data_IF_114463586098
#
_entry.id   IF_114463586098
#
_cell.length_a   1.000
_cell.length_b   1.000
_cell.length_c   1.000
_cell.angle_alpha   90.00
_cell.angle_beta   90.00
_cell.angle_gamma   90.00
#
_symmetry.space_group_name_H-M   'P 1'
#
loop_
_entity.id
_entity.type
_entity.pdbx_description
1 polymer ?
#
# COMPACT_ATOMS: atom_id res chain seq x y z
N UNK A 1 3.91 -4.52 21.55
CA UNK A 1 2.99 -3.87 20.40
C UNK A 1 3.46 -2.40 20.51
N UNK A 2 3.85 -1.50 19.48
CA UNK A 2 4.35 0.11 20.10
C UNK A 2 3.35 0.96 18.92
N UNK A 3 2.54 1.82 19.53
CA UNK A 3 1.97 2.52 18.15
C UNK A 3 2.13 4.22 18.49
N UNK A 4 3.31 4.71 17.40
CA UNK A 4 3.88 5.75 17.48
C UNK A 4 3.17 6.94 17.25
N UNK A 5 2.41 6.50 16.56
CA UNK A 5 1.40 7.49 15.56
C UNK A 5 0.06 7.35 14.91
N UNK A 6 -1.08 7.84 15.52
CA UNK A 6 -2.08 7.58 14.53
C UNK A 6 -2.66 8.89 14.01
N UNK A 7 -2.81 9.31 13.15
CA UNK A 7 -3.43 10.71 12.31
C UNK A 7 -3.93 10.71 11.23
N UNK A 8 -4.88 12.08 11.16
CA UNK A 8 -6.04 11.77 10.45
C UNK A 8 -6.55 13.21 9.98
N UNK A 9 -6.24 13.40 8.85
CA UNK A 9 -6.75 14.98 8.42
C UNK A 9 -7.74 14.54 6.74
N UNK A 10 -8.47 15.78 6.74
CA UNK A 10 -9.37 15.60 5.75
C UNK A 10 -8.26 16.03 4.23
N UNK A 11 -8.98 15.06 2.93
CA UNK A 11 -7.95 15.87 1.72
C UNK A 11 -8.16 17.06 1.15
N UNK A 12 -6.96 17.00 0.73
CA UNK A 12 -6.29 18.94 0.89
C UNK A 12 -4.79 18.78 0.17
N UNK A 13 -4.51 20.08 0.11
CA UNK A 13 -3.01 20.26 -0.60
C UNK A 13 -1.78 19.80 -0.03
N UNK A 14 -0.43 19.97 -0.34
CA UNK A 14 0.28 19.10 0.29
C UNK A 14 0.72 19.65 1.65
N UNK A 15 1.13 18.66 2.79
CA UNK A 15 1.53 18.24 3.66
C UNK A 15 2.64 19.20 4.44
N UNK A 16 2.70 20.36 5.25
CA UNK A 16 3.78 21.50 5.42
C UNK A 16 5.09 20.38 6.09
N UNK A 17 6.44 20.93 5.46
CA UNK A 17 7.60 19.92 5.53
C UNK A 17 7.87 19.82 7.14
N UNK A 18 7.83 20.64 7.71
CA UNK A 18 7.77 20.32 9.25
C UNK A 18 6.89 19.50 9.88
N UNK A 19 5.53 19.61 9.48
CA UNK A 19 4.75 18.70 9.82
C UNK A 19 5.01 17.61 9.20
N UNK A 20 5.35 17.36 8.49
CA UNK A 20 5.72 15.59 7.81
C UNK A 20 6.77 15.02 8.39
N UNK A 21 7.99 15.87 8.64
CA UNK A 21 9.26 15.49 9.05
C UNK A 21 9.14 15.12 10.75
N UNK A 22 7.93 15.84 11.35
CA UNK A 22 7.98 15.42 12.54
C UNK A 22 6.92 14.24 12.65
N UNK A 23 5.99 13.69 11.99
CA UNK A 23 5.59 12.69 11.92
C UNK A 23 6.14 11.80 11.61
N UNK A 24 7.14 11.94 10.55
CA UNK A 24 8.50 10.45 10.20
C UNK A 24 9.38 10.12 11.66
N UNK A 25 9.86 11.48 11.91
CA UNK A 25 10.81 11.28 12.89
C UNK A 25 9.98 10.76 14.16
N UNK A 26 8.47 10.97 14.50
CA UNK A 26 8.03 9.94 15.96
C UNK A 26 7.55 8.98 15.38
N UNK A 27 7.44 8.07 13.95
CA UNK A 27 7.27 6.74 13.69
C UNK A 27 8.89 6.22 14.02
N UNK A 28 9.91 7.03 13.30
CA UNK A 28 11.11 6.60 13.49
C UNK A 28 11.71 6.22 14.49
N UNK A 29 11.89 7.19 15.58
CA UNK A 29 12.15 7.21 16.84
C UNK A 29 12.43 5.55 17.63
N UNK A 30 10.82 5.25 17.97
CA UNK A 30 11.10 3.82 18.67
C UNK A 30 11.99 2.83 17.47
N UNK A 31 11.63 2.73 16.40
CA UNK A 31 12.39 1.70 15.16
C UNK A 31 14.19 1.96 15.25
N UNK A 32 14.63 3.41 15.88
CA UNK A 32 16.36 3.63 15.95
C UNK A 32 15.95 3.09 17.22
N UNK A 33 15.32 2.99 18.17
CA UNK A 33 15.47 2.53 19.59
C UNK A 33 16.21 1.25 19.82
N UNK A 34 15.14 -0.02 19.18
CA UNK A 34 14.84 -1.25 18.92
C UNK A 34 14.17 -1.93 17.84
N UNK A 35 15.11 -3.13 17.72
CA UNK A 35 14.71 -4.28 16.84
C UNK A 35 12.97 -4.73 17.08
N UNK A 36 12.49 -4.30 16.10
CA UNK A 36 11.07 -5.12 15.80
C UNK A 36 10.62 -6.40 14.83
N UNK A 37 10.03 -7.22 15.22
CA UNK A 37 9.71 -8.47 14.86
C UNK A 37 8.40 -8.37 13.72
N UNK A 38 7.90 -6.96 13.73
CA UNK A 38 6.80 -6.46 12.59
C UNK A 38 6.53 -5.30 12.47
N UNK A 39 6.20 -4.64 11.41
CA UNK A 39 5.82 -3.14 11.52
C UNK A 39 4.59 -2.93 10.58
N UNK A 40 3.71 -3.16 10.90
CA UNK A 40 1.87 -3.19 10.22
C UNK A 40 1.70 -1.45 10.57
N UNK A 41 1.59 -0.70 8.65
CA UNK A 41 1.30 0.62 8.48
C UNK A 41 -0.27 0.86 8.17
N UNK A 42 -1.08 1.50 8.60
CA UNK A 42 -1.97 1.98 7.94
C UNK A 42 -1.71 3.21 7.30
N UNK A 43 -1.63 3.73 5.47
CA UNK A 43 -1.48 4.58 5.03
C UNK A 43 -2.10 4.81 4.17
N UNK A 44 -2.61 6.12 3.73
CA UNK A 44 -3.52 6.31 2.14
C UNK A 44 -2.62 5.94 1.46
N UNK A 45 -1.59 5.99 1.22
CA UNK A 45 -1.34 6.08 -0.42
C UNK A 45 -0.87 7.17 -1.52
N UNK A 46 -1.32 8.42 -0.56
CA UNK A 46 -1.66 9.61 -1.84
C UNK A 46 -0.97 10.89 -1.23
N UNK A 47 -0.12 10.61 0.13
CA UNK A 47 0.62 11.81 0.82
C UNK A 47 1.46 12.45 -0.03
N UNK A 48 1.60 13.77 -0.41
CA UNK A 48 2.04 14.44 -0.93
C UNK A 48 2.93 15.57 0.09
N UNK A 49 4.45 15.97 0.37
CA UNK A 49 4.61 16.71 1.40
C UNK A 49 5.21 17.74 0.67
N UNK A 50 5.14 19.02 0.93
CA UNK A 50 5.57 20.17 0.28
C UNK A 50 7.09 19.85 -0.58
N UNK A 51 8.00 18.84 0.07
CA UNK A 51 9.62 18.70 -0.55
C UNK A 51 9.64 17.20 -0.87
N UNK A 52 8.57 16.82 -0.93
CA UNK A 52 8.46 15.03 -1.24
C UNK A 52 7.40 14.48 -2.27
N UNK A 53 6.95 14.56 -3.08
CA UNK A 53 5.57 13.89 -4.06
C UNK A 53 5.60 12.34 -3.38
N UNK A 54 6.18 11.84 -2.86
CA UNK A 54 6.42 10.72 -2.23
C UNK A 54 6.58 9.90 -0.92
N UNK A 55 5.24 10.75 -0.25
CA UNK A 55 5.50 10.77 0.98
C UNK A 55 5.15 9.09 1.71
N UNK A 56 4.48 8.91 1.30
CA UNK A 56 4.56 6.89 1.79
C UNK A 56 5.97 6.37 1.46
N UNK A 57 6.48 6.28 0.19
CA UNK A 57 7.82 6.16 -0.44
C UNK A 57 9.03 6.54 0.37
N UNK A 58 8.77 7.74 0.97
CA UNK A 58 10.03 7.97 1.76
C UNK A 58 9.72 7.49 3.33
N UNK A 59 8.98 7.11 3.53
CA UNK A 59 9.10 6.63 5.27
C UNK A 59 9.06 5.42 4.96
N UNK A 60 8.77 4.70 4.10
CA UNK A 60 9.18 3.16 4.19
C UNK A 60 10.61 3.15 4.12
N UNK A 61 11.03 3.79 2.88
CA UNK A 61 12.67 3.79 2.11
C UNK A 61 13.36 4.39 3.80
N UNK A 62 12.80 5.08 4.58
CA UNK A 62 13.92 5.63 5.79
C UNK A 62 13.68 4.07 6.76
N UNK A 63 12.52 3.63 7.04
CA UNK A 63 12.57 2.43 7.57
C UNK A 63 13.21 1.25 7.74
N UNK A 64 13.18 1.10 6.06
CA UNK A 64 14.13 0.09 5.61
C UNK A 64 15.42 0.38 5.62
N UNK A 65 15.81 1.80 5.60
CA UNK A 65 17.47 2.08 5.85
C UNK A 65 18.00 1.72 7.49
N UNK A 66 16.88 1.47 8.44
CA UNK A 66 17.32 1.96 10.17
C UNK A 66 17.18 -0.07 9.87
N UNK A 67 16.04 -0.14 9.75
CA UNK A 67 16.07 -2.08 10.04
C UNK A 67 16.06 -2.86 8.57
N UNK A 68 17.58 -2.96 7.95
CA UNK A 68 17.16 -3.69 6.54
C UNK A 68 16.13 -4.69 6.14
N UNK A 69 15.94 -5.75 7.68
CA UNK A 69 15.27 -7.22 7.36
C UNK A 69 13.97 -6.92 8.02
N UNK A 70 13.42 -6.41 8.69
CA UNK A 70 12.34 -5.66 9.10
C UNK A 70 11.40 -6.24 8.06
N UNK A 71 10.35 -7.24 8.40
CA UNK A 71 9.14 -7.25 7.85
C UNK A 71 8.17 -6.25 7.94
N UNK A 72 7.60 -5.78 6.85
CA UNK A 72 6.80 -4.56 6.88
C UNK A 72 5.67 -4.34 5.97
N UNK A 73 4.52 -4.52 6.41
CA UNK A 73 3.63 -4.34 5.98
C UNK A 73 2.36 -3.42 5.88
N UNK A 74 1.73 -3.29 4.84
CA UNK A 74 1.11 -1.45 4.67
C UNK A 74 -0.43 -1.76 4.09
N UNK A 75 -1.48 -1.46 4.74
CA UNK A 75 -3.04 -0.82 3.72
C UNK A 75 -2.67 0.35 3.34
N UNK A 76 -3.72 -0.07 2.03
CA UNK A 76 -3.52 1.36 1.46
C UNK A 76 -5.14 1.67 0.94
N UNK A 77 -4.96 3.08 0.49
CA UNK A 77 -6.45 3.31 0.32
C UNK A 77 -6.66 2.90 -1.39
N UNK A 78 -7.70 2.87 -1.69
CA UNK A 78 -8.23 2.36 -2.95
C UNK A 78 -7.80 3.66 -3.95
N UNK A 79 -7.64 4.68 -3.52
CA UNK A 79 -7.01 5.77 -4.29
C UNK A 79 -5.28 6.28 -4.38
N UNK A 80 -4.29 5.00 -3.80
CA UNK A 80 -2.95 5.19 -3.91
C UNK A 80 -2.78 5.26 -4.98
N UNK A 81 -1.56 6.42 -4.79
CA UNK A 81 -0.64 6.56 -6.27
C UNK A 81 0.51 5.71 -6.03
N UNK A 82 0.37 4.41 -6.05
CA UNK A 82 1.73 3.57 -6.11
C UNK A 82 2.96 3.86 -7.01
N UNK A 83 3.91 3.43 -5.85
CA UNK A 83 5.14 3.89 -6.33
C UNK A 83 6.38 2.67 -6.02
N UNK A 84 7.31 2.76 -6.98
CA UNK A 84 8.24 1.53 -6.97
C UNK A 84 8.85 1.76 -5.65
N UNK A 85 9.35 2.81 -5.47
CA UNK A 85 10.32 2.98 -4.23
C UNK A 85 9.33 2.47 -2.48
N UNK A 86 7.68 2.81 -3.06
CA UNK A 86 7.11 1.80 -1.62
C UNK A 86 7.22 0.43 -2.01
N UNK A 87 7.04 0.04 -3.10
CA UNK A 87 7.03 -2.03 -3.26
C UNK A 87 8.22 -2.22 -3.10
N UNK A 88 9.56 -1.24 -3.03
CA UNK A 88 10.82 -1.37 -2.82
C UNK A 88 11.02 -1.16 -1.61
N UNK A 89 10.73 -1.21 -0.61
CA UNK A 89 11.09 -0.67 0.97
C UNK A 89 9.85 -1.88 1.98
N UNK A 90 8.80 -2.28 1.31
CA UNK A 90 7.92 -3.23 2.52
C UNK A 90 8.13 -4.18 1.74
N UNK A 91 7.56 -5.44 2.63
CA UNK A 91 7.22 -7.02 2.46
C UNK A 91 5.95 -7.08 1.54
N UNK A 92 4.82 -6.64 2.03
CA UNK A 92 3.79 -6.54 1.56
C UNK A 92 2.83 -5.38 1.76
N UNK A 93 2.09 -5.40 0.24
CA UNK A 93 0.52 -4.34 0.55
C UNK A 93 -0.50 -4.94 0.09
N UNK A 94 -1.19 -4.13 0.73
CA UNK A 94 -2.79 -4.24 0.05
C UNK A 94 -3.51 -3.34 0.31
N UNK A 95 -4.63 -3.15 -0.66
CA UNK A 95 -5.15 -1.93 -0.27
C UNK A 95 -7.14 -2.00 -0.70
N UNK A 96 -7.81 -1.48 -0.10
CA UNK A 96 -9.02 -1.38 -0.24
C UNK A 96 -9.85 -1.73 -1.32
N UNK A 97 -10.78 -2.89 -0.90
CA UNK A 97 -11.34 -3.28 -2.81
C UNK A 97 -12.68 -2.55 -2.18
N UNK A 98 -13.33 -1.96 -1.68
CA UNK A 98 -14.37 -0.66 -1.34
C UNK A 98 -14.63 0.36 -1.79
N UNK A 99 -15.02 1.34 -2.48
CA UNK A 99 -15.60 2.72 -2.23
C UNK A 99 -17.19 3.34 -2.21
N UNK A 100 -17.64 4.05 -1.40
CA UNK A 100 -16.81 4.29 0.22
C UNK A 100 -16.24 3.00 1.05
N UNK A 101 -15.17 3.55 1.54
CA UNK A 101 -13.78 1.97 2.20
C UNK A 101 -15.29 1.91 3.21
N UNK A 102 -15.62 0.42 3.01
CA UNK A 102 -16.15 -0.48 4.85
C UNK A 102 -15.46 -1.66 4.64
N UNK A 103 -14.17 -2.02 3.91
CA UNK A 103 -13.63 -3.18 4.33
C UNK A 103 -12.21 -3.17 5.04
N UNK A 104 -11.99 -1.46 5.31
CA UNK A 104 -10.83 -1.31 6.36
C UNK A 104 -10.26 -2.49 7.15
N UNK A 105 -11.21 -3.05 7.93
CA UNK A 105 -11.09 -4.10 9.01
C UNK A 105 -10.77 -5.42 8.35
N UNK A 106 -11.46 -5.66 6.98
CA UNK A 106 -10.81 -6.97 6.59
C UNK A 106 -9.80 -6.80 5.91
N UNK A 107 -9.16 -5.87 5.29
CA UNK A 107 -8.33 -5.87 4.55
C UNK A 107 -6.66 -5.47 5.23
N UNK A 108 -6.99 -5.33 6.61
CA UNK A 108 -6.05 -5.44 7.94
C UNK A 108 -5.74 -6.72 8.65
N UNK A 109 -7.13 -7.54 8.95
CA UNK A 109 -6.90 -8.88 9.09
C UNK A 109 -6.34 -9.52 8.39
N UNK A 110 -6.67 -9.93 6.87
CA UNK A 110 -5.41 -10.54 5.70
C UNK A 110 -4.36 -10.07 5.95
N UNK A 111 -3.97 -8.74 5.42
CA UNK A 111 -2.10 -8.34 5.57
C UNK A 111 -1.87 -8.99 6.70
N UNK A 112 -2.62 -8.98 8.18
CA UNK A 112 -1.69 -9.41 9.20
C UNK A 112 -1.81 -11.25 9.10
N UNK A 113 -2.66 -11.47 8.99
CA UNK A 113 -2.58 -13.29 8.73
C UNK A 113 -1.45 -13.76 7.80
N UNK A 114 -1.16 -13.19 6.38
CA UNK A 114 0.10 -13.10 5.65
C UNK A 114 1.08 -12.98 6.36
N UNK A 115 1.12 -12.22 6.95
CA UNK A 115 2.65 -11.58 8.11
C UNK A 115 2.60 -12.69 8.97
N UNK A 116 1.79 -12.96 9.45
CA UNK A 116 2.01 -13.88 10.81
C UNK A 116 2.51 -15.38 10.41
N UNK A 117 2.10 -15.57 9.31
CA UNK A 117 2.73 -16.67 8.41
C UNK A 117 4.19 -16.60 8.13
N UNK A 118 4.43 -15.41 7.46
CA UNK A 118 5.52 -14.98 7.16
C UNK A 118 6.52 -14.88 8.03
N UNK A 119 5.93 -15.01 9.56
CA UNK A 119 7.08 -14.61 10.62
C UNK A 119 7.34 -16.22 11.24
N UNK A 120 6.30 -17.08 10.55
CA UNK A 120 6.35 -18.69 11.04
C UNK A 120 7.17 -18.96 9.59
N UNK A 121 7.39 -18.91 8.69
CA UNK A 121 8.16 -19.07 7.39
C UNK A 121 7.18 -20.04 6.76
N UNK A 122 5.69 -19.80 7.13
CA UNK A 122 5.07 -20.50 6.11
C UNK A 122 4.69 -20.26 4.36
N UNK A 123 5.01 -18.60 4.45
CA UNK A 123 4.95 -18.40 2.99
C UNK A 123 5.97 -16.99 3.17
N UNK A 124 6.73 -17.04 1.93
CA UNK A 124 7.02 -16.07 1.58
C UNK A 124 6.61 -14.87 0.25
N UNK A 125 6.09 -13.94 0.94
CA UNK A 125 5.19 -12.93 0.11
C UNK A 125 6.27 -12.55 -1.14
N UNK A 126 6.28 -12.16 -2.22
CA UNK A 126 6.85 -11.45 -3.35
C UNK A 126 5.57 -10.43 -4.19
N UNK A 127 5.97 -9.41 -4.23
CA UNK A 127 5.22 -8.56 -5.12
C UNK A 127 5.48 -8.03 -6.62
N UNK A 128 4.36 -8.26 -7.72
CA UNK A 128 4.30 -7.61 -8.45
C UNK A 128 3.70 -6.63 -8.65
N UNK A 129 3.62 -5.20 -9.22
CA UNK A 129 3.34 -4.36 -9.83
C UNK A 129 3.20 -3.60 -10.87
N UNK A 130 2.43 -2.87 -11.62
CA UNK A 130 2.55 -2.33 -12.73
C UNK A 130 1.50 -0.77 -12.57
N UNK A 131 2.03 -0.01 -13.21
CA UNK A 131 0.94 1.51 -13.19
C UNK A 131 0.41 1.36 -14.71
N UNK A 132 -0.82 1.99 -14.89
CA UNK A 132 -0.95 2.14 -15.98
C UNK A 132 -1.06 4.10 -16.22
N UNK A 133 -0.66 4.53 -17.77
CA UNK A 133 -0.81 5.68 -17.80
C UNK A 133 -2.26 6.23 -17.96
N UNK A 134 -3.08 5.87 -16.83
CA UNK A 134 -4.76 6.46 -17.26
C UNK A 134 -4.55 7.27 -15.58
N UNK A 135 -5.23 8.54 -15.68
CA UNK A 135 -5.64 9.46 -14.88
C UNK A 135 -7.30 9.33 -15.11
N UNK A 136 -7.65 8.16 -14.14
CA UNK A 136 -9.15 8.07 -13.82
C UNK A 136 -9.65 9.27 -13.21
N UNK A 137 -11.39 9.87 -13.27
CA UNK A 137 -12.23 10.89 -12.53
C UNK A 137 -12.39 9.79 -11.32
N UNK A 138 -11.76 10.55 -10.17
CA UNK A 138 -11.49 10.15 -8.91
C UNK A 138 -13.67 10.07 -8.61
N UNK A 139 -14.00 11.06 -8.95
CA UNK A 139 -15.72 10.81 -8.19
C UNK A 139 -16.04 9.26 -8.86
N UNK A 140 -15.89 9.29 -9.73
CA UNK A 140 -16.21 7.59 -11.01
C UNK A 140 -15.85 6.43 -10.22
N UNK A 141 -15.00 6.41 -9.12
CA UNK A 141 -14.03 5.24 -9.05
C UNK A 141 -14.88 4.43 -7.61
N UNK A 142 -16.61 4.58 -7.76
CA UNK A 142 -17.06 3.85 -7.17
C UNK A 142 -17.51 2.12 -7.45
N UNK A 143 -17.17 1.31 -6.12
CA UNK A 143 -16.88 0.41 -6.46
C UNK A 143 -18.31 -0.45 -6.48
N UNK A 144 -19.74 -0.01 -6.74
CA UNK A 144 -20.52 -0.24 -7.11
C UNK A 144 -21.06 -0.51 -8.38
N UNK A 145 -20.25 0.86 -8.98
CA UNK A 145 -20.49 0.80 -10.57
C UNK A 145 -19.35 0.01 -11.77
N UNK A 146 -19.35 0.10 -12.87
CA UNK A 146 -18.42 -0.43 -13.66
C UNK A 146 -17.59 0.87 -14.49
N UNK A 147 -16.14 0.41 -14.55
CA UNK A 147 -15.79 -1.01 -14.45
C UNK A 147 -14.93 -1.24 -12.91
N UNK A 148 -14.92 -0.43 -12.21
CA UNK A 148 -14.13 -0.60 -10.48
C UNK A 148 -14.89 -1.50 -10.05
N UNK A 149 -16.58 -2.17 -10.33
CA UNK A 149 -16.55 -3.34 -9.63
C UNK A 149 -16.21 -4.76 -10.55
N UNK A 150 -15.91 -4.70 -11.43
CA UNK A 150 -15.60 -6.10 -12.42
C UNK A 150 -13.97 -5.93 -12.15
N UNK A 151 -12.88 -4.86 -11.92
CA UNK A 151 -11.81 -4.69 -11.88
C UNK A 151 -11.32 -5.60 -9.96
N UNK A 152 -12.32 -4.74 -9.33
CA UNK A 152 -12.20 -5.69 -7.68
C UNK A 152 -12.94 -7.27 -7.57
N UNK A 153 -13.71 -7.71 -8.90
CA UNK A 153 -13.95 -8.92 -8.65
C UNK A 153 -13.18 -9.96 -9.50
N UNK A 154 -11.99 -8.97 -9.85
CA UNK A 154 -10.97 -9.76 -10.68
C UNK A 154 -9.85 -10.19 -9.36
N UNK A 155 -9.58 -9.16 -8.50
CA UNK A 155 -8.69 -8.90 -7.01
C UNK A 155 -9.09 -9.92 -6.56
N UNK A 156 -10.40 -10.04 -6.38
CA UNK A 156 -11.25 -11.00 -5.20
C UNK A 156 -11.02 -12.82 -5.89
N UNK A 157 -10.85 -12.74 -7.25
CA UNK A 157 -10.93 -13.90 -7.43
C UNK A 157 -9.59 -15.03 -8.04
N UNK A 158 -8.76 -13.68 -7.77
CA UNK A 158 -7.13 -14.20 -7.70
C UNK A 158 -7.00 -14.58 -6.26
N UNK A 159 -7.67 -13.80 -5.20
CA UNK A 159 -6.84 -14.41 -4.38
C UNK A 159 -8.16 -15.48 -3.62
N UNK A 160 -8.96 -16.39 -4.22
CA UNK A 160 -9.71 -17.43 -4.30
C UNK A 160 -8.64 -18.65 -4.96
N UNK A 161 -7.73 -18.05 -6.00
CA UNK A 161 -7.04 -18.87 -6.83
C UNK A 161 -5.80 -19.26 -5.75
N UNK A 162 -5.49 -18.51 -5.22
CA UNK A 162 -4.58 -18.89 -3.93
C UNK A 162 -3.05 -17.73 -4.38
N UNK A 163 -3.64 -16.26 -4.67
CA UNK A 163 -3.07 -15.36 -4.66
C UNK A 163 -2.73 -14.97 -3.21
N UNK A 164 -1.83 -14.61 -2.23
CA UNK A 164 -2.01 -13.87 -0.99
C UNK A 164 -2.48 -12.80 -0.79
N UNK A 165 -2.29 -11.71 -1.63
CA UNK A 165 -3.01 -9.96 -1.91
C UNK A 165 -3.03 -9.64 -3.46
N UNK A 166 -4.33 -9.71 -4.03
CA UNK A 166 -4.27 -8.60 -4.92
C UNK A 166 -5.03 -7.34 -5.02
N UNK A 167 -4.69 -5.85 -5.22
CA UNK A 167 -5.19 -4.90 -5.32
C UNK A 167 -5.15 -4.14 -6.71
N UNK A 168 -6.50 -3.37 -7.15
CA UNK A 168 -6.56 -2.21 -8.22
C UNK A 168 -6.51 -1.47 -7.06
N UNK A 169 -5.96 -0.15 -8.07
CA UNK A 169 -5.93 1.30 -7.07
C UNK A 169 -6.70 1.78 -8.41
N UNK A 170 -7.33 2.78 -8.12
CA UNK A 170 -7.84 4.09 -9.00
C UNK A 170 -6.91 5.04 -9.35
N UNK A 171 -6.13 5.36 -7.98
CA UNK A 171 -5.22 6.85 -8.06
C UNK A 171 -5.49 7.54 -7.45
N UNK A 172 -4.80 8.82 -7.56
CA UNK A 172 -5.24 10.41 -7.23
C UNK A 172 -4.59 10.99 -7.94
N UNK A 173 -5.57 11.63 -8.86
CA UNK A 173 -4.87 12.61 -10.50
C UNK A 173 -4.60 13.61 -9.62
N UNK A 174 -5.32 14.55 -8.48
CA UNK A 174 -4.79 15.59 -8.11
C UNK A 174 -3.56 15.78 -7.18
N UNK A 175 -2.95 14.87 -7.03
CA UNK A 175 -1.73 14.75 -6.60
C UNK A 175 -0.46 15.38 -7.20
N UNK A 176 -0.94 15.58 -8.59
CA UNK A 176 -0.02 16.00 -9.68
C UNK A 176 1.21 15.13 -9.31
N UNK A 177 1.69 14.00 -9.14
CA UNK A 177 2.94 13.40 -8.82
C UNK A 177 3.10 12.31 -10.51
N UNK A 178 4.63 12.19 -10.76
CA UNK A 178 4.97 11.36 -12.05
C UNK A 178 3.37 10.03 -11.73
N UNK A 179 3.95 9.45 -10.97
CA UNK A 179 3.47 7.82 -10.69
C UNK A 179 2.10 7.86 -10.33
N UNK A 180 0.95 9.59 -10.43
CA UNK A 180 -0.24 9.35 -10.06
C UNK A 180 -1.00 8.44 -12.07
N UNK A 181 -2.39 7.48 -11.03
CA UNK A 181 -2.78 6.96 -12.30
C UNK A 181 -3.11 5.69 -11.28
N UNK A 182 -4.18 4.85 -12.38
CA UNK A 182 -4.26 3.45 -11.91
C UNK A 182 -3.43 2.45 -11.69
N UNK A 183 -3.24 1.87 -10.92
CA UNK A 183 -2.36 0.61 -10.57
C UNK A 183 -2.77 -0.04 -10.45
N UNK A 184 -1.91 -1.38 -10.45
CA UNK A 184 -2.26 -2.89 -9.54
C UNK A 184 -1.15 -3.60 -8.95
N UNK A 185 -1.02 -4.38 -7.68
CA UNK A 185 -0.16 -4.76 -7.19
C UNK A 185 -0.74 -6.33 -6.87
N UNK A 186 0.09 -7.52 -6.90
CA UNK A 186 -0.17 -8.66 -6.66
C UNK A 186 0.62 -9.28 -5.78
N UNK A 187 0.49 -9.85 -4.68
CA UNK A 187 1.33 -10.71 -3.79
C UNK A 187 0.96 -12.10 -3.93
N UNK A 188 2.28 -13.04 -4.29
CA UNK A 188 2.29 -14.34 -4.24
C UNK A 188 2.89 -14.70 -3.56
N UNK A 189 3.23 -16.67 -3.10
CA UNK A 189 4.26 -17.12 -2.43
C UNK A 189 5.02 -17.47 -2.98
N UNK A 190 6.19 -17.19 -3.43
CA UNK A 190 7.56 -17.55 -3.41
C UNK A 190 7.90 -17.24 -5.33
N UNK A 191 7.23 -17.91 -6.31
CA UNK A 191 7.88 -17.93 -7.43
C UNK A 191 6.66 -16.82 -8.01
N UNK A 192 7.49 -15.07 -8.49
CA UNK A 192 6.67 -14.45 -8.81
C UNK A 192 5.46 -14.62 -10.86
N UNK A 193 5.80 -16.00 -10.95
CA UNK A 193 5.35 -16.13 -12.25
C UNK A 193 3.85 -16.16 -12.15
N UNK A 194 2.68 -16.68 -11.49
CA UNK A 194 2.06 -16.38 -11.33
C UNK A 194 1.20 -15.10 -11.03
N UNK A 195 1.91 -14.35 -10.12
CA UNK A 195 1.67 -12.75 -9.53
C UNK A 195 2.01 -11.87 -10.68
N UNK A 196 2.94 -12.39 -11.91
CA UNK A 196 3.25 -11.17 -13.19
C UNK A 196 2.25 -11.46 -13.98
N UNK A 197 2.04 -12.75 -13.84
CA UNK A 197 0.96 -12.80 -15.19
C UNK A 197 -0.74 -12.23 -15.00
N UNK A 198 -0.51 -12.31 -13.53
CA UNK A 198 -2.00 -11.99 -13.12
C UNK A 198 -2.05 -10.19 -13.30
N UNK A 199 -0.64 -9.58 -12.57
CA UNK A 199 -0.62 -8.07 -12.53
C UNK A 199 -0.80 -7.75 -14.09
N UNK A 200 -0.46 -8.38 -15.50
CA UNK A 200 -0.73 -8.01 -16.80
C UNK A 200 -1.95 -7.95 -17.36
N UNK A 201 -3.00 -8.59 -16.52
CA UNK A 201 -4.70 -8.35 -16.85
C UNK A 201 -4.98 -7.40 -16.52
N UNK A 202 -4.26 -6.16 -15.95
CA UNK A 202 -5.07 -4.96 -15.25
C UNK A 202 -4.23 -4.12 -16.39
#
# INVERSE_FOLDING_TARGET
MVTPLATEAMPSGPVQRDVYEDMVETILEPIEAEPFDLALLDLHGAMVAEHEPDGEGCLLSRIRAIQPDLPIAVTLDLHCNLTQRMVDNCTMMIGFKTYPHVDMYDVGDQISKVMFRTLEGEVSPVMVWDNRPILAQTLCMGTADVPMSGLQDMTRKLEREGILAATFFGGFPMADIRDAGVSAVVVGDGDNAQARSACNRY
#
